data_IF_979533236467
#
_entry.id   IF_979533236467
#
_cell.length_a   1.000
_cell.length_b   1.000
_cell.length_c   1.000
_cell.angle_alpha   90.00
_cell.angle_beta   90.00
_cell.angle_gamma   90.00
#
_symmetry.space_group_name_H-M   'P 1'
#
loop_
_entity.id
_entity.type
_entity.pdbx_description
1 polymer ?
#
# COMPACT_ATOMS: atom_id res chain seq x y z
N UNK A 1 37.59 -3.16 -19.06
CA UNK A 1 37.36 -1.78 -17.93
C UNK A 1 36.05 -1.54 -18.51
N UNK A 2 35.27 -1.20 -19.56
CA UNK A 2 33.82 -0.97 -19.87
C UNK A 2 32.94 -1.95 -19.04
N UNK A 3 33.26 -3.38 -19.01
CA UNK A 3 32.33 -3.96 -18.36
C UNK A 3 32.06 -4.10 -17.30
N UNK A 4 33.51 -3.33 -16.39
CA UNK A 4 33.11 -2.89 -14.53
C UNK A 4 32.02 -1.42 -14.61
N UNK A 5 32.29 -0.36 -15.88
CA UNK A 5 31.68 0.56 -15.90
C UNK A 5 30.07 -0.22 -16.18
N UNK A 6 29.93 -0.72 -17.08
CA UNK A 6 28.47 -0.93 -17.32
C UNK A 6 27.89 -1.84 -15.89
N UNK A 7 28.55 -2.91 -15.09
CA UNK A 7 27.77 -3.79 -14.45
C UNK A 7 27.85 -2.51 -13.23
N UNK A 8 28.29 -1.78 -13.08
CA UNK A 8 28.10 -0.40 -11.70
C UNK A 8 26.96 0.18 -12.10
N UNK A 9 26.63 0.34 -13.45
CA UNK A 9 25.37 1.50 -13.78
C UNK A 9 24.53 1.09 -13.54
N UNK A 10 24.19 -0.60 -13.83
CA UNK A 10 23.43 -1.59 -13.87
C UNK A 10 22.87 -1.87 -12.29
N UNK A 11 24.07 -2.25 -11.39
CA UNK A 11 23.83 -1.79 -10.05
C UNK A 11 23.29 -0.47 -9.40
N UNK A 12 23.40 0.71 -10.13
CA UNK A 12 23.13 2.09 -9.64
C UNK A 12 21.85 2.27 -9.52
N UNK A 13 21.47 1.36 -11.41
CA UNK A 13 20.18 1.56 -11.67
C UNK A 13 18.98 0.66 -10.95
N UNK A 14 19.33 -0.35 -10.24
CA UNK A 14 18.45 -1.42 -9.65
C UNK A 14 18.28 -0.85 -8.13
N UNK A 15 19.28 -0.57 -7.66
CA UNK A 15 19.52 0.28 -6.48
C UNK A 15 18.28 1.49 -6.38
N UNK A 16 18.39 2.16 -7.35
CA UNK A 16 17.46 3.68 -7.46
C UNK A 16 16.05 2.63 -7.67
N UNK A 17 15.46 2.38 -8.64
CA UNK A 17 14.52 1.35 -8.96
C UNK A 17 14.07 1.17 -7.34
N UNK A 18 14.60 0.17 -6.85
CA UNK A 18 14.38 -0.53 -5.55
C UNK A 18 14.12 0.27 -4.51
N UNK A 19 15.10 1.09 -4.31
CA UNK A 19 14.39 2.74 -3.14
C UNK A 19 13.13 3.35 -3.60
N UNK A 20 13.05 3.53 -5.07
CA UNK A 20 11.62 4.18 -5.30
C UNK A 20 10.41 3.33 -5.10
N UNK A 21 10.95 2.08 -5.35
CA UNK A 21 9.83 1.49 -5.06
C UNK A 21 9.15 1.35 -3.55
N UNK A 22 10.33 0.99 -2.68
CA UNK A 22 10.28 1.21 -1.14
C UNK A 22 9.74 2.34 -0.58
N UNK A 23 9.68 3.60 -1.29
CA UNK A 23 9.52 5.05 -0.65
C UNK A 23 7.94 5.46 -1.16
N UNK A 24 7.19 4.38 -2.23
CA UNK A 24 6.40 4.41 -2.78
C UNK A 24 5.32 3.42 -1.60
N UNK A 25 5.90 2.62 -1.28
CA UNK A 25 5.37 1.53 -0.18
C UNK A 25 4.95 1.87 0.67
N UNK A 26 6.23 2.56 1.33
CA UNK A 26 6.05 3.55 2.61
C UNK A 26 5.03 4.18 2.40
N UNK A 27 5.16 5.31 1.72
CA UNK A 27 4.13 6.65 1.35
C UNK A 27 2.39 6.03 1.36
N UNK A 28 2.68 4.79 0.98
CA UNK A 28 0.87 3.99 0.76
C UNK A 28 0.68 3.22 2.00
N UNK A 29 2.00 3.21 2.71
CA UNK A 29 1.49 2.29 4.02
C UNK A 29 1.08 3.31 5.60
N UNK A 30 1.71 4.62 5.13
CA UNK A 30 1.38 5.57 6.32
C UNK A 30 -0.04 6.27 5.96
N UNK A 31 -1.31 5.50 5.69
CA UNK A 31 -2.57 5.74 6.21
C UNK A 31 -3.43 6.63 5.23
N UNK A 32 -2.45 7.34 5.01
CA UNK A 32 -3.27 8.57 4.60
C UNK A 32 -4.00 8.44 3.03
N UNK A 33 -3.45 7.73 2.20
CA UNK A 33 -3.81 7.70 0.55
C UNK A 33 -4.79 6.23 0.95
N UNK A 34 -4.66 5.20 0.95
CA UNK A 34 -5.88 4.31 0.90
C UNK A 34 -6.96 4.71 2.01
N UNK A 35 -7.15 5.39 3.26
CA UNK A 35 -7.86 5.44 3.50
C UNK A 35 -8.86 5.85 3.31
N UNK A 36 -8.03 7.40 2.14
CA UNK A 36 -9.39 8.62 1.56
C UNK A 36 -9.79 7.87 0.39
N UNK A 37 -8.49 6.95 -0.54
CA UNK A 37 -9.10 6.40 -1.78
C UNK A 37 -10.03 5.42 -1.40
N UNK A 38 -10.74 4.54 -0.20
CA UNK A 38 -11.67 3.95 -0.03
C UNK A 38 -12.73 4.43 0.98
N UNK A 39 -12.33 5.80 1.10
CA UNK A 39 -13.52 6.62 1.86
C UNK A 39 -14.29 7.13 0.81
N UNK A 40 -13.64 8.12 -0.08
CA UNK A 40 -14.36 8.49 -1.80
C UNK A 40 -14.88 7.60 -2.57
N UNK A 41 -14.29 6.58 -2.77
CA UNK A 41 -14.90 5.55 -3.28
C UNK A 41 -16.71 4.85 -2.43
N UNK A 42 -16.70 4.61 -1.58
CA UNK A 42 -17.45 4.34 -0.63
C UNK A 42 -18.65 5.43 -0.85
N UNK A 43 -18.30 6.70 -0.92
CA UNK A 43 -19.34 8.11 -0.67
C UNK A 43 -19.71 8.05 -1.71
N UNK A 44 -19.08 7.57 -3.12
CA UNK A 44 -19.24 7.43 -4.57
C UNK A 44 -20.23 6.32 -4.46
N UNK A 45 -20.11 4.97 -3.80
CA UNK A 45 -20.97 3.86 -4.31
C UNK A 45 -20.13 2.87 -4.87
N UNK A 46 -19.23 3.36 -5.27
CA UNK A 46 -18.14 2.18 -6.11
C UNK A 46 -17.37 1.08 -4.92
N UNK A 47 -17.21 1.38 -4.10
CA UNK A 47 -17.09 0.05 -2.85
C UNK A 47 -17.32 0.89 -1.48
N UNK A 48 -17.40 -0.44 -0.05
CA UNK A 48 -17.76 -0.53 0.72
C UNK A 48 -17.34 0.84 1.19
N UNK A 49 -18.05 1.41 2.24
CA UNK A 49 -17.50 2.96 2.87
C UNK A 49 -17.37 2.63 4.33
N UNK A 50 -15.93 2.94 4.43
CA UNK A 50 -15.48 2.27 6.04
C UNK A 50 -16.04 3.21 7.36
N UNK A 51 -16.82 4.57 7.05
CA UNK A 51 -17.25 5.34 7.68
C UNK A 51 -18.70 4.38 8.12
N UNK A 52 -19.23 3.99 7.60
CA UNK A 52 -20.57 3.15 8.03
C UNK A 52 -20.43 2.13 9.06
N UNK A 53 -19.14 1.49 9.63
CA UNK A 53 -19.17 0.92 10.56
C UNK A 53 -19.25 1.27 11.68
N UNK A 54 -19.18 2.47 11.95
CA UNK A 54 -19.54 3.53 12.92
C UNK A 54 -20.71 2.98 13.00
N UNK A 55 -21.80 2.98 12.11
CA UNK A 55 -23.19 2.88 12.31
C UNK A 55 -23.48 1.31 12.87
N UNK A 56 -22.94 0.49 11.98
CA UNK A 56 -22.95 -1.01 12.56
C UNK A 56 -22.71 -1.14 13.92
N UNK A 57 -21.76 -0.85 14.78
CA UNK A 57 -21.91 -0.82 15.90
C UNK A 57 -22.38 -0.09 16.59
N UNK A 58 -23.21 1.32 16.04
CA UNK A 58 -23.77 1.83 17.03
C UNK A 58 -25.08 1.04 16.89
N UNK A 59 -25.64 0.56 16.37
CA UNK A 59 -26.88 -0.78 16.08
C UNK A 59 -26.89 -1.98 16.62
N UNK A 60 -25.25 -2.00 17.32
CA UNK A 60 -25.33 -3.52 17.83
C UNK A 60 -25.27 -4.57 16.61
N UNK A 61 -24.96 -4.44 15.05
CA UNK A 61 -25.47 -5.07 14.36
C UNK A 61 -23.14 -5.05 14.08
N UNK A 62 -23.55 -6.63 13.41
CA UNK A 62 -21.49 -6.71 13.13
C UNK A 62 -21.42 -6.20 12.00
N UNK A 63 -20.70 -5.36 11.68
CA UNK A 63 -20.08 -4.38 10.50
C UNK A 63 -19.56 -5.92 9.68
N UNK A 64 -19.66 -5.32 7.68
CA UNK A 64 -19.04 -6.26 7.07
C UNK A 64 -17.79 -6.43 7.25
N UNK A 65 -16.96 -7.63 6.60
CA UNK A 65 -15.63 -7.76 6.82
C UNK A 65 -14.89 -6.67 5.85
N UNK A 66 -13.57 -6.37 6.23
CA UNK A 66 -12.50 -5.71 5.51
C UNK A 66 -12.39 -6.01 3.96
N UNK A 67 -12.79 -5.97 3.27
CA UNK A 67 -12.27 -6.04 2.17
C UNK A 67 -10.31 -6.42 1.84
N UNK A 68 -9.74 -7.24 1.69
CA UNK A 68 -8.46 -7.82 1.22
C UNK A 68 -7.71 -6.55 0.85
N UNK A 69 -8.14 -5.92 -0.04
CA UNK A 69 -7.32 -4.77 -0.74
C UNK A 69 -7.40 -3.30 0.29
N UNK A 70 -7.98 -3.15 0.93
CA UNK A 70 -8.63 -2.21 2.35
C UNK A 70 -8.15 -3.04 3.50
N UNK A 71 -7.57 -4.11 3.95
CA UNK A 71 -6.49 -4.39 5.31
C UNK A 71 -5.76 -3.77 5.58
N UNK A 72 -4.85 -3.93 6.70
CA UNK A 72 -3.72 -3.71 6.86
C UNK A 72 -2.68 -4.88 6.46
N UNK A 73 -3.13 -5.80 7.10
CA UNK A 73 -1.85 -7.12 6.60
C UNK A 73 -1.87 -6.92 5.36
N UNK A 74 -2.65 -6.93 4.15
CA UNK A 74 -2.08 -6.54 2.71
C UNK A 74 -0.94 -5.48 2.03
N UNK A 75 -1.78 -4.22 3.00
CA UNK A 75 -0.48 -3.23 3.65
C UNK A 75 0.69 -3.70 4.12
N UNK A 76 1.16 -4.19 4.79
CA UNK A 76 2.26 -4.55 5.85
C UNK A 76 3.04 -5.88 4.88
N UNK A 77 2.12 -6.88 3.96
CA UNK A 77 2.74 -7.60 3.01
C UNK A 77 3.46 -7.32 1.75
N UNK A 78 3.08 -5.69 1.13
CA UNK A 78 3.56 -5.44 0.30
C UNK A 78 4.63 -4.24 0.21
N UNK A 79 4.56 -3.88 1.39
CA UNK A 79 6.15 -3.36 2.04
C UNK A 79 6.90 -3.90 2.19
N UNK A 80 6.94 -4.96 2.95
CA UNK A 80 8.00 -6.12 3.30
C UNK A 80 8.42 -6.86 1.90
N UNK A 81 7.62 -7.08 1.32
CA UNK A 81 8.04 -7.08 -0.42
C UNK A 81 8.83 -5.94 -0.92
N UNK A 82 8.47 -4.72 -0.67
CA UNK A 82 9.37 -3.92 -1.46
C UNK A 82 10.66 -3.42 -0.62
N UNK A 83 10.58 -3.88 0.97
CA UNK A 83 11.86 -3.63 1.86
C UNK A 83 12.91 -4.81 1.24
N UNK A 84 12.54 -6.13 1.18
CA UNK A 84 13.13 -7.29 0.42
C UNK A 84 13.48 -7.05 -0.68
N UNK A 85 13.01 -5.98 -1.63
CA UNK A 85 13.67 -6.13 -3.21
C UNK A 85 14.79 -4.64 -2.89
N UNK A 86 15.32 -4.53 -1.83
CA UNK A 86 16.39 -3.93 -1.34
C UNK A 86 17.85 -4.15 -1.11
N UNK A 87 17.53 -5.47 -1.30
CA UNK A 87 18.77 -6.54 -0.98
C UNK A 87 19.96 -6.51 -2.47
#
# INVERSE_FOLDING_TARGET
METKIADKLLLTGDLCISAMAVGLFWSASSGNFREKLWEHGGIKGWNSNPNLRIYFYANYEEPPEIPLIWSQSLTDAMLAVALLSLD
#
